data_IF_517348259489
#
_entry.id   IF_517348259489
#
_cell.length_a   1.000
_cell.length_b   1.000
_cell.length_c   1.000
_cell.angle_alpha   90.00
_cell.angle_beta   90.00
_cell.angle_gamma   90.00
#
_symmetry.space_group_name_H-M   'P 1'
#
loop_
_entity.id
_entity.type
_entity.pdbx_description
1 polymer ?
#
# COMPACT_ATOMS: atom_id res chain seq x y z
N UNK A 1 -6.52 0.50 -0.98
CA UNK A 1 -5.24 1.26 -2.01
C UNK A 1 -5.74 1.83 -2.83
N UNK A 2 -4.96 2.98 -3.32
CA UNK A 2 -5.59 3.29 -4.57
C UNK A 2 -4.43 3.59 -5.58
N UNK A 3 -4.26 3.37 -6.68
CA UNK A 3 -3.48 3.58 -8.28
C UNK A 3 -3.84 4.17 -9.46
N UNK A 4 -3.19 5.02 -9.42
CA UNK A 4 -3.44 6.02 -10.74
C UNK A 4 -2.27 6.35 -11.83
N UNK A 5 -2.54 5.76 -12.89
CA UNK A 5 -1.40 6.01 -13.66
C UNK A 5 -2.00 7.07 -14.62
N UNK A 6 -1.72 7.98 -14.58
CA UNK A 6 -2.61 9.10 -15.59
C UNK A 6 -1.84 9.12 -17.24
N UNK A 7 -0.68 8.72 -17.35
CA UNK A 7 -0.82 8.08 -19.00
C UNK A 7 -1.54 7.50 -19.47
N UNK A 8 -0.99 6.33 -18.98
CA UNK A 8 -1.99 4.98 -19.96
C UNK A 8 -4.02 5.04 -19.14
N UNK A 9 -4.01 5.87 -18.42
CA UNK A 9 -5.24 6.36 -17.94
C UNK A 9 -6.13 4.89 -17.14
N UNK A 10 -5.12 4.73 -16.51
CA UNK A 10 -5.26 3.37 -15.56
C UNK A 10 -5.51 3.58 -14.53
N UNK A 11 -6.74 3.14 -13.76
CA UNK A 11 -6.97 3.35 -11.85
C UNK A 11 -7.26 2.25 -11.27
N UNK A 12 -6.92 1.66 -10.52
CA UNK A 12 -7.12 0.55 -9.49
C UNK A 12 -8.06 0.78 -8.18
N UNK A 13 -8.48 0.70 -7.72
CA UNK A 13 -8.68 0.45 -6.24
C UNK A 13 -8.57 -1.04 -5.55
N UNK A 14 -7.38 -1.13 -4.33
CA UNK A 14 -7.56 -2.94 -3.93
C UNK A 14 -8.41 -2.88 -2.94
N UNK A 15 -9.16 -3.86 -2.52
CA UNK A 15 -9.91 -4.04 -1.33
C UNK A 15 -9.25 -5.25 -0.68
N UNK A 16 -8.92 -4.76 0.35
CA UNK A 16 -8.99 -6.20 1.35
C UNK A 16 -8.20 -5.90 3.00
N UNK A 17 -7.85 -6.62 3.62
CA UNK A 17 -7.51 -6.53 5.62
C UNK A 17 -6.22 -5.53 5.19
N UNK A 18 -6.29 -4.65 6.07
CA UNK A 18 -5.26 -3.77 6.34
C UNK A 18 -4.90 -4.61 7.84
N UNK A 19 -3.41 -4.97 8.09
CA UNK A 19 -2.66 -4.99 9.38
C UNK A 19 -1.71 -4.09 9.66
N UNK A 20 -1.75 -3.43 10.44
CA UNK A 20 -0.60 -2.50 11.18
C UNK A 20 0.29 -3.14 12.01
N UNK A 21 1.74 -2.64 11.84
CA UNK A 21 2.86 -3.23 12.23
C UNK A 21 3.78 -1.54 12.48
N UNK A 22 3.63 -1.34 14.47
CA UNK A 22 4.26 -0.30 15.07
C UNK A 22 5.20 -0.69 15.13
N UNK A 23 5.83 -1.61 15.11
CA UNK A 23 6.93 -2.10 15.43
C UNK A 23 7.83 -3.43 14.80
N UNK A 24 8.61 -3.88 15.42
CA UNK A 24 9.19 -5.40 14.99
C UNK A 24 9.31 -5.56 13.40
N UNK A 25 9.29 -6.84 13.01
CA UNK A 25 10.48 -7.23 11.75
C UNK A 25 9.99 -6.66 10.42
N UNK A 26 8.44 -6.82 10.48
CA UNK A 26 7.80 -6.25 9.22
C UNK A 26 8.35 -4.81 9.59
N UNK A 27 8.04 -4.14 10.29
CA UNK A 27 8.43 -2.51 10.24
C UNK A 27 9.58 -2.30 9.74
N UNK A 28 10.58 -3.00 10.30
CA UNK A 28 12.24 -3.22 9.62
C UNK A 28 12.01 -3.37 8.41
N UNK A 29 11.48 -4.32 7.81
CA UNK A 29 12.04 -4.69 6.76
C UNK A 29 11.33 -3.50 5.56
N UNK A 30 9.77 -3.46 5.96
CA UNK A 30 9.71 -2.22 5.16
C UNK A 30 10.05 -0.94 5.41
N UNK A 31 10.58 -0.48 6.42
CA UNK A 31 11.38 1.00 6.61
C UNK A 31 12.93 0.48 5.63
N UNK A 32 13.64 -0.79 5.94
CA UNK A 32 15.04 -0.94 4.69
C UNK A 32 14.24 -0.74 3.67
N UNK A 33 13.30 -0.55 2.94
CA UNK A 33 12.93 -0.28 1.45
C UNK A 33 12.44 0.55 1.09
N UNK A 34 12.05 1.72 2.49
CA UNK A 34 11.64 3.61 2.20
C UNK A 34 12.59 3.92 1.22
N UNK A 35 11.99 4.78 0.63
CA UNK A 35 13.26 5.87 -0.18
C UNK A 35 13.78 7.07 0.96
N UNK A 36 15.25 7.07 0.78
CA UNK A 36 15.37 8.36 1.58
C UNK A 36 14.62 9.29 1.95
N UNK A 37 13.92 9.93 0.79
CA UNK A 37 13.25 11.28 0.83
C UNK A 37 11.88 11.20 1.60
N UNK A 38 11.67 10.25 1.65
CA UNK A 38 10.09 9.98 2.72
C UNK A 38 10.87 9.66 4.21
N UNK A 39 11.85 8.74 4.43
CA UNK A 39 12.66 8.54 5.26
C UNK A 39 13.34 10.19 6.33
N UNK A 40 13.62 11.06 5.38
CA UNK A 40 14.20 12.46 5.59
C UNK A 40 12.93 13.39 6.30
N UNK A 41 11.64 13.15 5.74
CA UNK A 41 10.62 13.78 6.31
C UNK A 41 10.05 13.13 7.45
N UNK A 42 10.50 11.89 7.90
CA UNK A 42 10.07 11.70 9.30
C UNK A 42 11.64 11.01 9.59
N UNK A 43 11.91 12.07 10.48
CA UNK A 43 13.47 12.04 11.49
C UNK A 43 13.83 11.14 12.54
N UNK A 44 12.22 10.85 12.74
CA UNK A 44 12.01 10.43 14.77
C UNK A 44 11.42 9.21 13.80
N UNK A 45 11.40 8.29 12.63
CA UNK A 45 10.76 7.01 12.14
C UNK A 45 9.49 7.32 12.73
N UNK A 46 8.72 8.08 12.81
CA UNK A 46 7.38 7.80 13.55
C UNK A 46 6.18 6.74 13.00
N UNK A 47 6.53 6.65 11.47
CA UNK A 47 5.71 5.97 10.85
C UNK A 47 5.30 4.58 10.90
N UNK A 48 4.10 3.85 10.37
CA UNK A 48 4.03 2.34 10.88
C UNK A 48 3.87 1.97 9.62
N UNK A 49 4.36 0.34 9.47
CA UNK A 49 4.38 -0.89 8.47
C UNK A 49 2.85 -0.99 8.30
N UNK A 50 2.44 -0.30 7.15
CA UNK A 50 0.96 -1.27 6.79
C UNK A 50 0.68 -2.16 5.68
N UNK A 51 0.29 -3.62 6.10
CA UNK A 51 0.16 -4.80 5.26
C UNK A 51 -0.83 -4.92 4.73
N UNK A 52 -1.25 -5.39 3.69
CA UNK A 52 -2.86 -5.14 2.98
C UNK A 52 -2.90 -6.50 2.49
N UNK A 53 -3.47 -7.45 2.76
CA UNK A 53 -3.71 -8.88 2.27
C UNK A 53 -5.12 -8.49 1.57
N UNK A 54 -4.59 -8.23 0.27
CA UNK A 54 -5.70 -7.85 -1.05
C UNK A 54 -7.02 -9.41 -1.16
N UNK A 55 -8.30 -8.54 -1.13
CA UNK A 55 -9.05 -9.65 -1.53
C UNK A 55 -9.66 -9.21 -2.80
N UNK A 56 -9.74 -8.00 -3.10
CA UNK A 56 -10.58 -7.75 -4.49
C UNK A 56 -9.67 -6.80 -5.22
N UNK A 57 -9.75 -6.54 -6.65
CA UNK A 57 -8.82 -5.43 -7.46
C UNK A 57 -10.22 -4.87 -8.19
N UNK A 58 -10.46 -3.65 -8.52
CA UNK A 58 -11.54 -2.71 -8.98
C UNK A 58 -11.14 -2.03 -10.31
N UNK A 59 -11.83 -1.80 -11.35
CA UNK A 59 -11.30 -0.40 -11.67
C UNK A 59 -12.25 0.79 -10.90
N UNK A 60 -12.02 2.12 -11.24
CA UNK A 60 -12.95 3.24 -10.93
C UNK A 60 -13.93 3.15 -10.97
N UNK A 61 -14.72 2.55 -12.35
CA UNK A 61 -16.26 2.31 -12.79
C UNK A 61 -16.79 0.88 -11.76
N UNK A 62 -16.15 0.65 -10.81
CA UNK A 62 -16.21 -0.81 -10.07
C UNK A 62 -16.59 -1.70 -10.64
N UNK A 63 -16.35 -2.29 -12.47
CA UNK A 63 -15.52 -2.90 -12.77
C UNK A 63 -14.38 -4.27 -12.16
N UNK A 64 -14.64 -5.25 -11.72
CA UNK A 64 -13.92 -6.14 -11.11
C UNK A 64 -12.71 -6.89 -12.06
N UNK A 65 -11.30 -6.60 -11.78
CA UNK A 65 -10.78 -7.17 -12.39
C UNK A 65 -10.18 -8.38 -11.45
N UNK A 66 -10.05 -8.64 -10.77
CA UNK A 66 -9.42 -10.04 -9.74
C UNK A 66 -10.54 -10.12 -8.43
N UNK A 67 -10.42 -11.24 -8.09
CA UNK A 67 -11.20 -11.30 -6.77
C UNK A 67 -10.50 -12.90 -6.10
N UNK A 68 -10.25 -13.32 -5.06
CA UNK A 68 -9.94 -14.14 -4.39
C UNK A 68 -11.32 -15.35 -4.48
N UNK A 69 -11.02 -16.82 -4.72
CA UNK A 69 -12.08 -17.22 -4.72
C UNK A 69 -12.84 -17.45 -2.99
#
# INVERSE_FOLDING_TARGET
>A
VYYNNQETRVRWRFHGEATIYADGPVREDVMSRTIQAELDRDPERLGVAVLIKVEKITELTGKVLQQRD
#
